data_IF_071630556973
#
_entry.id   IF_071630556973
#
_cell.length_a   1.000
_cell.length_b   1.000
_cell.length_c   1.000
_cell.angle_alpha   90.00
_cell.angle_beta   90.00
_cell.angle_gamma   90.00
#
_symmetry.space_group_name_H-M   'P 1'
#
loop_
_entity.id
_entity.type
_entity.pdbx_description
1 polymer ?
#
# COMPACT_ATOMS: atom_id res chain seq x y z
N UNK A 1 16.25 0.86 -6.27
CA UNK A 1 15.72 0.02 -5.19
C UNK A 1 17.13 -0.05 -4.76
N UNK A 2 17.54 0.00 -3.42
CA UNK A 2 19.14 -0.43 -3.05
C UNK A 2 18.66 -1.81 -1.79
N UNK A 3 18.41 -2.55 -3.03
CA UNK A 3 17.90 -3.66 -2.37
C UNK A 3 19.22 -4.40 -1.17
N UNK A 4 18.47 -4.86 -0.29
CA UNK A 4 19.27 -5.70 1.10
C UNK A 4 18.36 -7.15 1.57
N UNK A 5 18.77 -8.22 1.33
CA UNK A 5 18.78 -9.52 1.60
C UNK A 5 17.89 -9.33 2.97
N UNK A 6 16.19 -8.68 3.08
CA UNK A 6 15.01 -8.91 4.17
C UNK A 6 13.63 -9.26 3.44
N UNK A 7 13.18 -9.54 4.30
CA UNK A 7 11.64 -9.95 3.89
C UNK A 7 10.73 -8.66 3.60
N UNK A 8 11.10 -7.14 4.08
CA UNK A 8 10.56 -6.13 3.87
C UNK A 8 11.19 -5.89 2.51
N UNK A 9 12.41 -6.04 1.68
CA UNK A 9 12.67 -5.43 0.91
C UNK A 9 12.03 -6.93 -0.09
N UNK A 10 12.22 -8.21 -0.05
CA UNK A 10 11.45 -9.25 -1.12
C UNK A 10 9.88 -8.58 -1.12
N UNK A 11 8.85 -8.42 -0.40
CA UNK A 11 7.85 -7.38 -0.58
C UNK A 11 7.95 -6.58 -1.56
N UNK A 12 8.45 -5.51 -1.30
CA UNK A 12 8.46 -4.08 -2.47
C UNK A 12 9.14 -4.61 -3.68
N UNK A 13 10.17 -5.73 -3.49
CA UNK A 13 10.45 -6.05 -5.07
C UNK A 13 9.09 -6.44 -5.62
N UNK A 14 8.52 -7.39 -5.19
CA UNK A 14 7.19 -7.64 -5.96
C UNK A 14 6.07 -6.39 -5.69
N UNK A 15 6.09 -5.95 -5.55
CA UNK A 15 5.20 -4.65 -5.31
C UNK A 15 5.68 -4.00 -6.60
N UNK A 16 6.66 -3.38 -6.49
CA UNK A 16 7.54 -2.70 -7.90
C UNK A 16 7.45 -3.51 -9.06
N UNK A 17 7.76 -4.60 -9.20
CA UNK A 17 7.74 -5.40 -10.52
C UNK A 17 5.91 -5.78 -10.63
N UNK A 18 5.45 -5.46 -9.68
CA UNK A 18 3.56 -5.50 -10.15
C UNK A 18 3.69 -3.87 -10.27
N UNK A 19 4.30 -2.77 -10.30
CA UNK A 19 4.22 -2.10 -11.42
C UNK A 19 4.42 -1.77 -12.50
N UNK A 20 6.34 -2.84 -13.40
CA UNK A 20 6.63 -2.91 -13.99
C UNK A 20 5.69 -3.61 -14.88
N UNK A 21 4.61 -4.71 -14.35
CA UNK A 21 3.72 -5.68 -15.01
C UNK A 21 2.67 -4.89 -15.73
N UNK A 22 2.50 -3.83 -15.06
CA UNK A 22 1.50 -2.98 -15.06
C UNK A 22 1.22 -2.24 -16.43
N UNK A 23 2.74 -1.47 -16.32
CA UNK A 23 3.17 -0.69 -17.72
C UNK A 23 3.29 -1.34 -18.75
N UNK A 24 4.06 -2.78 -18.87
CA UNK A 24 3.92 -3.98 -20.35
C UNK A 24 2.38 -3.85 -20.24
N UNK A 25 1.50 -3.93 -19.57
CA UNK A 25 0.08 -4.32 -20.63
C UNK A 25 -0.34 -3.21 -21.29
N UNK A 26 0.08 -1.87 -20.21
CA UNK A 26 -0.62 -0.44 -21.49
C UNK A 26 -0.10 -0.40 -22.72
N UNK A 27 1.58 -1.33 -22.87
CA UNK A 27 2.72 -0.23 -23.73
C UNK A 27 2.02 -0.25 -25.01
N UNK A 28 0.76 -0.64 -25.47
CA UNK A 28 0.37 -0.71 -26.73
C UNK A 28 -0.46 0.52 -27.33
N UNK A 29 -0.89 1.39 -26.08
CA UNK A 29 -1.67 2.55 -25.77
C UNK A 29 -0.86 3.33 -26.62
N UNK A 30 -1.78 4.70 -27.28
CA UNK A 30 -1.11 5.48 -27.40
C UNK A 30 -0.47 6.34 -26.22
N UNK A 31 0.62 7.43 -26.56
CA UNK A 31 1.50 7.82 -25.64
C UNK A 31 0.76 8.05 -23.99
N UNK A 32 -0.33 8.99 -24.42
CA UNK A 32 -1.10 9.83 -23.68
C UNK A 32 -1.81 8.81 -22.74
N UNK A 33 -2.10 7.86 -23.14
CA UNK A 33 -3.25 6.73 -22.38
C UNK A 33 -1.78 5.59 -21.64
N UNK A 34 -0.72 6.14 -21.69
CA UNK A 34 0.47 4.66 -21.11
C UNK A 34 0.69 5.21 -19.58
N UNK A 35 -0.49 5.58 -18.83
CA UNK A 35 -0.54 5.55 -17.14
C UNK A 35 -1.71 5.02 -17.16
N UNK A 36 -1.67 5.02 -15.22
CA UNK A 36 -2.68 4.52 -14.94
C UNK A 36 -3.54 5.28 -14.54
N UNK A 37 -5.05 4.89 -14.64
CA UNK A 37 -5.99 5.57 -14.42
C UNK A 37 -6.25 6.35 -13.58
N UNK A 38 -5.54 6.32 -12.41
CA UNK A 38 -4.93 7.26 -10.91
C UNK A 38 -4.10 6.47 -10.50
N UNK A 39 -3.39 7.40 -9.34
CA UNK A 39 -2.37 6.80 -8.98
C UNK A 39 -3.14 5.52 -7.87
N UNK A 40 -3.77 5.65 -7.57
CA UNK A 40 -4.00 4.76 -6.41
C UNK A 40 -4.36 3.09 -7.36
N UNK A 41 -4.53 2.85 -8.31
CA UNK A 41 -4.78 1.66 -9.27
C UNK A 41 -3.25 1.37 -9.17
N UNK A 42 -2.62 1.76 -9.46
CA UNK A 42 -1.04 1.37 -9.78
C UNK A 42 -0.54 0.65 -8.35
N UNK A 43 -1.04 1.44 -7.48
CA UNK A 43 -0.65 1.05 -6.03
C UNK A 43 -1.32 -0.34 -5.43
N UNK A 44 -3.15 0.06 -5.86
CA UNK A 44 -3.28 -1.64 -6.07
C UNK A 44 -3.06 -2.94 -6.52
N UNK A 45 -2.29 -2.77 -7.70
CA UNK A 45 -1.95 -3.95 -8.42
C UNK A 45 -0.58 -4.12 -7.87
N UNK A 46 0.86 -3.54 -7.35
CA UNK A 46 1.86 -3.32 -7.02
C UNK A 46 1.62 -4.30 -5.00
N UNK A 47 0.57 -4.09 -4.61
CA UNK A 47 0.27 -4.62 -3.22
C UNK A 47 -0.77 -5.72 -3.06
N UNK A 48 -1.47 -6.01 -4.11
CA UNK A 48 -2.06 -7.32 -4.36
C UNK A 48 -1.29 -8.17 -4.69
N UNK A 49 0.01 -8.11 -5.69
CA UNK A 49 0.85 -9.24 -6.00
C UNK A 49 1.71 -9.24 -4.55
N UNK A 50 2.54 -8.33 -4.27
CA UNK A 50 3.08 -8.08 -2.67
C UNK A 50 2.60 -8.76 -1.74
N UNK A 51 0.97 -8.90 -1.59
CA UNK A 51 0.53 -9.57 -0.41
C UNK A 51 0.27 -10.99 -1.01
N UNK A 52 0.22 -10.93 -2.10
CA UNK A 52 0.03 -12.77 -2.54
C UNK A 52 1.63 -13.30 -2.78
N UNK A 53 2.45 -13.04 -2.59
CA UNK A 53 3.85 -13.32 -2.76
C UNK A 53 4.10 -13.52 -0.76
N UNK A 54 3.52 -12.78 -0.37
CA UNK A 54 3.94 -12.56 1.06
C UNK A 54 3.23 -14.12 2.01
N UNK A 55 2.16 -14.86 1.09
CA UNK A 55 1.43 -15.96 1.91
C UNK A 55 2.60 -17.15 2.51
N UNK A 56 2.59 -17.59 3.36
CA UNK A 56 3.24 -19.14 3.77
C UNK A 56 3.31 -20.08 2.54
N UNK A 57 1.79 -20.35 2.42
CA UNK A 57 1.84 -20.96 1.03
C UNK A 57 3.23 -20.76 -0.12
N UNK A 58 2.97 -19.72 -0.68
CA UNK A 58 3.69 -18.91 -1.65
C UNK A 58 5.46 -18.81 -0.50
N UNK A 59 5.27 -18.89 -0.08
CA UNK A 59 7.18 -18.87 0.70
C UNK A 59 7.13 -20.18 0.96
N UNK A 60 6.68 -20.86 1.02
CA UNK A 60 7.25 -22.65 1.29
C UNK A 60 7.34 -23.66 -0.47
N UNK A 61 6.65 -22.74 -1.57
CA UNK A 61 7.03 -22.89 -2.77
C UNK A 61 8.07 -22.56 -3.40
N UNK A 62 8.70 -21.34 -2.85
CA UNK A 62 9.79 -20.47 -2.95
C UNK A 62 11.34 -21.46 -2.47
N UNK A 63 11.13 -22.48 -1.62
CA UNK A 63 12.05 -22.72 -0.62
C UNK A 63 12.67 -22.13 0.21
N UNK A 64 11.90 -20.85 1.10
CA UNK A 64 12.33 -19.87 1.50
C UNK A 64 11.77 -20.48 3.01
N UNK A 65 10.70 -21.45 3.38
CA UNK A 65 10.09 -21.87 4.55
C UNK A 65 9.69 -23.38 4.04
N UNK A 66 10.51 -23.93 4.77
CA UNK A 66 10.28 -25.12 5.67
C UNK A 66 9.55 -26.03 7.25
N UNK A 67 9.11 -26.49 7.09
CA UNK A 67 8.56 -27.21 7.67
C UNK A 67 7.33 -26.06 8.57
N UNK A 68 6.83 -25.49 7.82
CA UNK A 68 5.68 -24.82 8.78
C UNK A 68 4.46 -25.21 8.10
N UNK A 69 3.77 -25.03 9.20
CA UNK A 69 2.03 -25.20 9.57
C UNK A 69 1.23 -24.40 9.52
N UNK A 70 0.52 -23.55 9.39
CA UNK A 70 -0.28 -22.19 9.24
C UNK A 70 -0.94 -22.70 10.71
N UNK A 71 -1.10 -22.50 11.68
CA UNK A 71 -2.25 -22.45 12.57
C UNK A 71 -2.88 -21.12 12.83
N UNK A 72 -3.89 -21.28 13.59
CA UNK A 72 -5.43 -20.28 13.96
C UNK A 72 -4.70 -19.19 14.33
N UNK A 73 -3.52 -19.00 15.78
CA UNK A 73 -3.10 -18.61 16.36
C UNK A 73 -2.36 -17.51 15.33
N UNK A 74 -1.48 -18.24 14.66
CA UNK A 74 0.03 -17.41 13.60
C UNK A 74 -1.08 -16.45 12.64
N UNK A 75 -2.41 -17.10 12.29
CA UNK A 75 -3.25 -16.39 11.21
C UNK A 75 -3.79 -15.25 11.93
N UNK A 76 -4.44 -15.49 13.45
CA UNK A 76 -4.85 -14.07 13.64
C UNK A 76 -3.63 -12.84 14.08
N UNK A 77 -2.59 -13.56 14.81
CA UNK A 77 -1.10 -12.36 14.59
C UNK A 77 -1.07 -11.79 13.18
N UNK A 78 -1.03 -12.46 12.32
CA UNK A 78 -0.86 -11.75 10.91
C UNK A 78 -2.04 -11.06 10.44
N UNK A 79 -3.41 -11.65 10.43
CA UNK A 79 -4.21 -10.76 10.44
C UNK A 79 -4.97 -8.96 11.31
N UNK A 80 -3.82 -9.35 12.77
CA UNK A 80 -3.81 -8.62 13.51
C UNK A 80 -2.73 -6.95 13.30
N UNK A 81 -1.76 -7.87 12.26
CA UNK A 81 -0.41 -6.94 12.20
C UNK A 81 -1.21 -5.98 10.56
N UNK A 82 -1.37 -7.12 9.65
CA UNK A 82 -2.74 -6.45 8.74
C UNK A 82 -3.60 -5.06 9.24
N UNK A 83 -3.98 -5.32 10.00
CA UNK A 83 -5.12 -4.30 10.46
C UNK A 83 -4.47 -3.37 10.99
N UNK A 84 -3.66 -3.32 11.81
CA UNK A 84 -2.52 -2.05 12.46
C UNK A 84 -1.62 -1.40 11.14
N UNK A 85 -1.60 -2.44 10.08
CA UNK A 85 -1.27 -1.51 9.16
C UNK A 85 -1.97 -0.81 8.02
N UNK A 86 -2.89 -0.95 7.86
CA UNK A 86 -3.89 -1.14 6.89
C UNK A 86 -5.02 -0.31 7.22
N UNK A 87 -5.71 -0.67 8.52
CA UNK A 87 -6.89 0.10 8.76
C UNK A 87 -7.27 1.29 9.53
N UNK A 88 -5.84 1.83 10.08
CA UNK A 88 -5.68 2.93 10.79
C UNK A 88 -5.35 4.09 9.38
N UNK A 89 -4.68 3.80 8.50
CA UNK A 89 -4.43 4.67 7.28
C UNK A 89 -5.64 5.76 6.95
N UNK A 90 -6.98 5.13 6.54
CA UNK A 90 -7.82 5.61 6.12
C UNK A 90 -8.58 6.46 6.79
N UNK A 91 -9.05 6.44 7.94
CA UNK A 91 -9.59 7.46 8.58
C UNK A 91 -8.41 8.86 8.78
N UNK A 92 -7.00 8.31 9.27
CA UNK A 92 -6.18 9.72 8.80
C UNK A 92 -6.29 10.15 7.83
N UNK A 93 -6.00 9.32 6.22
CA UNK A 93 -5.95 9.83 5.02
C UNK A 93 -7.10 11.20 5.00
N UNK A 94 -8.34 10.60 5.45
CA UNK A 94 -9.49 10.87 4.99
C UNK A 94 -9.83 12.39 6.12
N UNK A 95 -9.35 12.53 6.94
CA UNK A 95 -9.39 13.50 8.09
C UNK A 95 -8.40 14.62 7.63
N UNK A 96 -6.98 14.02 6.86
CA UNK A 96 -6.03 15.11 6.08
C UNK A 96 -6.29 15.79 5.21
N UNK A 97 -7.11 15.46 4.39
CA UNK A 97 -7.85 15.55 2.76
C UNK A 97 -9.13 16.53 3.67
N UNK A 98 -9.55 16.05 4.08
CA UNK A 98 -10.85 17.07 5.03
C UNK A 98 -9.68 18.67 5.27
N UNK A 99 -8.75 18.48 5.89
CA UNK A 99 -7.97 19.24 6.02
C UNK A 99 -7.39 20.34 4.82
N UNK A 100 -6.56 19.27 4.20
CA UNK A 100 -5.94 19.85 2.84
C UNK A 100 -7.52 21.07 2.25
N UNK A 101 -8.44 20.22 2.19
CA UNK A 101 -9.21 20.98 1.65
C UNK A 101 -10.29 22.22 1.99
N UNK A 102 -10.52 22.53 2.96
CA UNK A 102 -10.13 23.02 3.82
C UNK A 102 -9.40 24.49 3.66
N UNK A 103 -8.30 23.53 3.58
CA UNK A 103 -7.29 25.18 3.21
C UNK A 103 -7.34 25.71 1.85
N UNK A 104 -7.71 24.92 0.95
CA UNK A 104 -7.69 25.52 -0.47
C UNK A 104 -8.35 25.95 -1.14
N UNK A 105 -9.79 25.61 -0.31
CA UNK A 105 -11.00 26.35 -0.77
C UNK A 105 -11.72 27.43 0.45
N UNK A 106 -10.68 27.79 1.23
CA UNK A 106 -10.37 29.17 1.64
C UNK A 106 -11.70 29.20 3.17
N UNK A 107 -12.05 28.05 3.18
CA UNK A 107 -12.62 27.76 4.47
C UNK A 107 -12.10 27.66 6.00
N UNK A 108 -11.12 27.61 6.16
CA UNK A 108 -9.68 27.84 7.05
C UNK A 108 -8.81 28.99 6.62
N UNK A 109 -8.02 29.93 7.72
CA UNK A 109 -7.38 31.09 7.53
C UNK A 109 -6.15 30.14 8.19
N UNK A 110 -5.09 30.52 7.43
CA UNK A 110 -3.19 29.85 7.87
C UNK A 110 -3.55 30.19 9.78
N UNK A 111 -3.84 31.34 10.59
CA UNK A 111 -3.70 31.02 11.74
C UNK A 111 -4.63 29.86 12.31
N UNK A 112 -5.35 29.15 11.93
CA UNK A 112 -6.75 28.18 11.93
C UNK A 112 -5.69 27.19 12.00
N UNK A 113 -4.69 27.01 10.99
CA UNK A 113 -4.60 25.51 10.62
C UNK A 113 -3.77 24.42 11.46
N UNK A 114 -3.17 24.95 12.59
CA UNK A 114 -3.28 23.99 13.54
C UNK A 114 -3.99 23.62 14.50
N UNK A 115 -5.34 24.48 14.65
CA UNK A 115 -6.27 24.18 15.48
C UNK A 115 -7.39 23.29 15.04
N UNK A 116 -7.33 23.86 13.63
CA UNK A 116 -8.85 23.01 13.06
C UNK A 116 -8.08 21.54 12.25
N UNK A 117 -6.82 21.57 12.65
CA UNK A 117 -5.73 20.06 11.80
C UNK A 117 -5.98 19.08 13.61
N UNK A 118 -5.80 20.00 14.75
CA UNK A 118 -5.83 18.76 15.88
C UNK A 118 -7.71 18.73 16.28
N UNK A 119 -8.54 19.34 15.37
CA UNK A 119 -9.72 19.14 16.05
C UNK A 119 -10.45 17.74 14.95
N UNK A 120 -9.45 17.54 13.55
CA UNK A 120 -10.00 16.35 12.56
C UNK A 120 -9.23 15.04 13.19
N UNK A 121 -8.21 15.23 14.26
CA UNK A 121 -7.26 14.08 14.19
C UNK A 121 -7.46 13.57 15.53
#
# INVERSE_FOLDING_TARGET
MCTSLTSRDFYIVHHEMGHIQHYLQYKSLPFWFRRSPHGAFSEAIGDAIALATMSPTHIKRTGLLENYTLTREDNINFLISQGLSRLFLPPYAYALDIWRWSVYNGSIQPFEYNKYYWVLV
#
